data_IF_421184070715
#
_entry.id   IF_421184070715
#
_cell.length_a   1.000
_cell.length_b   1.000
_cell.length_c   1.000
_cell.angle_alpha   90.00
_cell.angle_beta   90.00
_cell.angle_gamma   90.00
#
_symmetry.space_group_name_H-M   'P 1'
#
loop_
_entity.id
_entity.type
_entity.pdbx_description
1 polymer ?
#
# COMPACT_ATOMS: atom_id res chain seq x y z
N UNK A 1 -13.93 8.30 -7.22
CA UNK A 1 -12.71 7.47 -6.84
C UNK A 1 -12.28 8.10 -5.62
N UNK A 2 -12.56 7.32 -5.04
CA UNK A 2 -12.19 8.00 -3.84
C UNK A 2 -10.32 8.10 -3.30
N UNK A 3 -10.27 8.34 -2.10
CA UNK A 3 -8.91 8.69 -1.65
C UNK A 3 -9.15 8.14 -0.49
N UNK A 4 -8.27 7.89 0.28
CA UNK A 4 -7.99 7.78 1.57
C UNK A 4 -6.48 7.89 2.22
N UNK A 5 -6.26 8.73 3.24
CA UNK A 5 -5.29 9.39 4.07
C UNK A 5 -4.60 8.21 4.58
N UNK A 6 -3.44 7.37 3.88
CA UNK A 6 -2.22 6.62 4.28
C UNK A 6 -1.65 7.09 6.16
N UNK A 7 -1.34 6.75 7.03
CA UNK A 7 -0.49 7.49 8.52
C UNK A 7 -0.24 6.24 8.91
N UNK A 8 0.79 7.01 9.40
CA UNK A 8 2.01 6.23 10.31
C UNK A 8 2.68 7.14 10.90
N UNK A 9 2.64 7.14 12.56
CA UNK A 9 2.90 8.19 13.60
C UNK A 9 2.09 9.80 13.22
N UNK A 10 1.17 9.35 12.87
CA UNK A 10 0.78 11.05 12.67
C UNK A 10 1.19 11.56 11.61
N UNK A 11 1.97 11.42 10.78
CA UNK A 11 2.36 11.63 9.05
C UNK A 11 1.36 10.58 7.88
N UNK A 12 1.75 11.44 7.26
CA UNK A 12 0.85 9.95 5.90
C UNK A 12 0.92 11.61 4.76
N UNK A 13 0.04 10.58 3.67
CA UNK A 13 -0.09 10.67 2.33
C UNK A 13 -1.54 10.06 1.89
N UNK A 14 -2.04 11.28 0.84
CA UNK A 14 -3.34 10.78 0.65
C UNK A 14 -2.94 9.37 -0.50
N UNK A 15 -3.64 8.32 -0.98
CA UNK A 15 -3.98 7.48 -1.82
C UNK A 15 -5.12 7.09 -2.55
N UNK A 16 -5.07 6.75 -3.95
CA UNK A 16 -6.54 6.44 -4.40
C UNK A 16 -6.72 4.84 -4.12
N UNK A 17 -8.15 4.71 -3.91
CA UNK A 17 -8.15 4.10 -2.66
C UNK A 17 -7.90 2.46 -4.02
N UNK A 18 -8.20 2.35 -5.13
CA UNK A 18 -7.96 1.72 -5.75
C UNK A 18 -6.35 1.14 -5.68
N UNK A 19 -5.59 2.03 -5.76
CA UNK A 19 -3.91 1.98 -6.07
C UNK A 19 -3.50 1.16 -4.56
N UNK A 20 -4.26 1.79 -3.48
CA UNK A 20 -3.75 1.43 -2.18
C UNK A 20 -4.38 -0.07 -1.93
N UNK A 21 -5.52 -0.26 -2.35
CA UNK A 21 -6.07 -1.77 -1.81
C UNK A 21 -5.34 -2.46 -2.92
N UNK A 22 -5.42 -2.61 -4.18
CA UNK A 22 -3.91 -3.12 -4.98
C UNK A 22 -2.73 -3.46 -4.02
N UNK A 23 -1.89 -2.39 -3.63
CA UNK A 23 -0.71 -2.01 -3.39
C UNK A 23 -0.93 -3.03 -1.81
N UNK A 24 -2.16 -3.05 -1.23
CA UNK A 24 -1.67 -4.01 0.15
C UNK A 24 -2.42 -5.20 -0.11
N UNK A 25 -2.85 -5.59 -1.59
CA UNK A 25 -3.22 -6.96 -1.77
C UNK A 25 -1.79 -7.55 -2.86
N UNK A 26 -1.08 -6.93 -2.86
CA UNK A 26 0.44 -7.45 -3.15
C UNK A 26 1.27 -7.75 -1.91
N UNK A 27 0.98 -6.94 -0.87
CA UNK A 27 1.60 -7.06 -0.15
C UNK A 27 0.78 -8.37 0.70
N UNK A 28 0.10 -8.22 1.06
CA UNK A 28 -0.61 -9.68 1.73
C UNK A 28 -0.35 -11.27 0.71
N UNK A 29 -0.45 -10.93 -0.35
CA UNK A 29 -0.27 -11.98 -0.87
C UNK A 29 1.28 -12.66 -1.19
N UNK A 30 2.28 -11.46 -1.05
CA UNK A 30 3.86 -11.94 -0.59
C UNK A 30 3.92 -12.75 1.24
N UNK A 31 3.00 -11.58 2.22
CA UNK A 31 3.32 -12.21 3.13
C UNK A 31 2.94 -13.80 3.21
N UNK A 32 1.51 -13.83 2.72
CA UNK A 32 0.85 -15.66 2.28
C UNK A 32 2.13 -16.83 1.74
N UNK A 33 3.00 -16.11 1.03
CA UNK A 33 3.92 -17.25 0.81
C UNK A 33 5.20 -17.28 1.03
N UNK A 34 5.48 -16.69 2.44
CA UNK A 34 6.44 -16.93 3.12
C UNK A 34 6.88 -17.34 4.16
N UNK A 35 7.27 -18.58 3.90
CA UNK A 35 7.91 -20.17 4.91
C UNK A 35 7.77 -19.75 6.53
N UNK A 36 7.13 -19.70 7.59
CA UNK A 36 7.12 -19.77 8.90
C UNK A 36 6.80 -18.08 9.30
N UNK A 37 6.09 -17.27 8.59
CA UNK A 37 6.38 -15.76 8.88
C UNK A 37 5.61 -15.63 10.44
N UNK A 38 6.19 -14.67 10.81
CA UNK A 38 6.09 -14.48 12.49
C UNK A 38 4.37 -14.15 12.55
N UNK A 39 3.70 -14.32 13.90
CA UNK A 39 2.47 -14.90 13.84
C UNK A 39 1.58 -12.93 13.58
N UNK A 40 2.45 -12.46 13.54
CA UNK A 40 2.28 -10.91 14.13
C UNK A 40 2.24 -10.13 12.24
N UNK A 41 3.23 -10.84 11.81
CA UNK A 41 3.32 -10.50 9.95
C UNK A 41 2.44 -10.81 9.58
N UNK A 42 1.44 -12.20 9.91
CA UNK A 42 0.11 -13.11 9.11
C UNK A 42 -0.82 -12.11 9.52
N UNK A 43 -0.96 -11.68 10.54
CA UNK A 43 -1.83 -10.72 11.65
C UNK A 43 -2.30 -9.56 10.22
N UNK A 44 -1.23 -8.89 10.47
CA UNK A 44 -0.65 -7.71 9.32
C UNK A 44 -1.31 -8.08 7.81
N UNK A 45 -1.01 -9.67 7.28
CA UNK A 45 -1.40 -9.34 5.92
C UNK A 45 -2.97 -9.85 5.68
N UNK A 46 -2.94 -10.84 6.95
CA UNK A 46 -5.00 -10.58 6.86
C UNK A 46 -5.56 -9.48 6.87
N UNK A 47 -5.05 -8.73 7.59
CA UNK A 47 -5.37 -6.80 7.68
C UNK A 47 -5.49 -6.23 6.34
N UNK A 48 -4.66 -6.62 5.98
CA UNK A 48 -4.47 -6.33 4.81
C UNK A 48 -5.36 -6.64 3.49
N UNK A 49 -5.04 -7.84 3.47
CA UNK A 49 -5.79 -8.54 2.23
C UNK A 49 -7.34 -8.27 2.64
N UNK A 50 -7.70 -7.93 4.50
CA UNK A 50 -9.51 -7.67 4.14
C UNK A 50 -9.76 -5.97 3.35
N UNK A 51 -8.74 -5.00 4.09
CA UNK A 51 -9.13 -3.95 3.63
C UNK A 51 -9.08 -3.53 1.91
N UNK A 52 -8.11 -4.60 1.08
CA UNK A 52 -8.42 -4.72 -0.50
C UNK A 52 -9.27 -5.54 -0.99
N UNK A 53 -9.80 -6.66 0.10
CA UNK A 53 -11.07 -6.64 -0.26
C UNK A 53 -13.00 -6.20 -0.55
N UNK A 54 -12.74 -5.58 0.00
CA UNK A 54 -14.10 -4.93 0.31
C UNK A 54 -14.44 -3.83 -0.60
N UNK A 55 -13.79 -3.22 -0.79
CA UNK A 55 -13.76 -2.11 -2.13
C UNK A 55 -13.86 -0.24 -1.10
N UNK A 56 -13.37 -0.17 -0.48
CA UNK A 56 -13.88 0.64 0.60
C UNK A 56 -13.71 2.14 -0.08
N UNK A 57 -14.47 2.68 0.02
CA UNK A 57 -14.40 4.34 -0.52
C UNK A 57 -14.25 5.51 0.92
N UNK A 58 -12.91 5.62 0.77
CA UNK A 58 -12.33 6.64 0.98
C UNK A 58 -11.98 6.18 2.91
N UNK A 59 -12.08 5.11 2.86
CA UNK A 59 -12.01 4.49 4.30
C UNK A 59 -10.71 3.24 4.10
N UNK A 60 -10.23 2.91 3.80
CA UNK A 60 -8.72 2.22 3.68
C UNK A 60 -7.81 2.58 4.44
N UNK A 61 -7.29 1.86 5.75
CA UNK A 61 -6.67 1.70 6.53
C UNK A 61 -5.40 0.63 6.74
N UNK A 62 -4.42 0.51 6.19
CA UNK A 62 -3.48 -0.01 6.44
C UNK A 62 -2.92 -1.01 7.84
N UNK A 63 -3.17 0.08 8.74
CA UNK A 63 -3.68 -0.26 10.21
C UNK A 63 -1.79 -0.33 10.92
N UNK A 64 -0.81 0.79 10.42
CA UNK A 64 0.45 0.76 10.26
C UNK A 64 0.75 0.95 12.29
N UNK A 65 0.24 1.82 12.50
CA UNK A 65 0.49 1.77 13.96
C UNK A 65 0.46 1.11 15.01
N UNK A 66 -0.51 0.10 14.41
CA UNK A 66 -1.35 -1.12 15.27
C UNK A 66 0.10 -2.36 15.44
N UNK A 67 0.54 -1.94 14.23
CA UNK A 67 1.43 -3.42 14.04
C UNK A 67 2.72 -3.26 13.97
N UNK A 68 3.21 -2.07 13.54
CA UNK A 68 4.44 -1.51 13.90
C UNK A 68 5.11 -1.09 14.87
N UNK A 69 5.10 -1.86 15.74
CA UNK A 69 5.42 -1.53 17.50
C UNK A 69 6.88 -1.30 17.49
N UNK A 70 7.73 -1.43 16.81
CA UNK A 70 9.30 -1.81 16.97
C UNK A 70 10.18 -1.63 15.62
N UNK A 71 11.59 -1.54 15.45
CA UNK A 71 12.21 -1.34 14.48
C UNK A 71 12.42 -1.93 13.53
N UNK A 72 12.11 -3.50 14.06
CA UNK A 72 12.30 -4.88 13.17
C UNK A 72 11.48 -5.42 12.58
N UNK A 73 9.99 -4.77 13.13
CA UNK A 73 8.93 -5.15 12.16
C UNK A 73 8.82 -3.92 10.81
N UNK A 74 9.14 -3.03 11.34
CA UNK A 74 9.40 -1.38 10.35
C UNK A 74 10.30 -1.95 9.08
N UNK A 75 11.68 -2.46 9.38
CA UNK A 75 12.32 -3.35 8.44
C UNK A 75 11.99 -4.18 7.96
N UNK A 76 10.62 -5.19 7.81
CA UNK A 76 10.88 -6.57 7.87
C UNK A 76 9.82 -5.96 6.96
N UNK A 77 8.75 -4.91 7.14
CA UNK A 77 7.48 -4.30 5.89
C UNK A 77 8.09 -3.76 5.22
N UNK A 78 9.36 -3.01 5.54
CA UNK A 78 10.38 -2.05 4.28
C UNK A 78 10.74 -3.04 3.06
N UNK A 79 11.63 -4.42 3.93
CA UNK A 79 11.98 -5.45 2.87
C UNK A 79 10.73 -6.13 2.34
N UNK A 80 9.80 -6.30 2.63
CA UNK A 80 8.57 -6.95 2.09
C UNK A 80 8.22 -5.68 0.64
N UNK A 81 7.93 -4.64 1.37
CA UNK A 81 7.85 -3.58 0.11
C UNK A 81 8.56 -3.83 -0.69
N UNK A 82 10.11 -3.42 -0.46
CA UNK A 82 10.99 -3.44 -1.67
C UNK A 82 10.78 -4.64 -2.49
N UNK A 83 10.84 -5.90 -1.89
CA UNK A 83 10.48 -7.21 -2.57
C UNK A 83 9.41 -7.12 -4.00
N UNK A 84 7.90 -6.55 -3.75
CA UNK A 84 6.85 -6.24 -4.19
C UNK A 84 7.17 -4.90 -5.25
N UNK A 85 7.93 -3.81 -5.10
CA UNK A 85 8.52 -3.59 -6.12
C UNK A 85 9.50 -3.65 -7.62
N UNK A 86 10.41 -4.80 -6.70
CA UNK A 86 11.03 -5.34 -7.08
C UNK A 86 10.47 -6.76 -8.59
N UNK A 87 9.29 -7.28 -8.02
CA UNK A 87 8.66 -8.04 -8.58
C UNK A 87 7.88 -7.73 -9.64
N UNK A 88 7.20 -6.04 -9.38
CA UNK A 88 6.67 -5.49 -10.29
C UNK A 88 7.70 -4.69 -11.48
N UNK A 89 8.38 -4.51 -10.87
CA UNK A 89 9.33 -3.91 -12.27
C UNK A 89 9.80 -4.75 -13.25
N UNK A 90 10.25 -6.46 -12.79
CA UNK A 90 10.25 -7.37 -13.35
C UNK A 90 9.23 -7.73 -14.14
N UNK A 91 7.97 -7.21 -14.41
CA UNK A 91 6.70 -7.81 -14.61
C UNK A 91 6.18 -9.29 -14.44
N UNK A 92 7.19 -9.39 -13.13
CA UNK A 92 6.41 -10.75 -12.58
C UNK A 92 4.88 -10.62 -11.89
N UNK A 93 4.26 -9.80 -11.51
CA UNK A 93 2.98 -8.88 -11.13
C UNK A 93 1.88 -9.10 -12.46
N UNK A 94 1.00 -9.68 -12.54
CA UNK A 94 -0.14 -9.75 -13.35
C UNK A 94 -1.17 -8.42 -12.75
N UNK A 95 -1.34 -7.04 -13.72
CA UNK A 95 -1.87 -6.14 -13.85
C UNK A 95 -2.62 -5.80 -14.71
N UNK A 96 -3.83 -6.62 -14.70
CA UNK A 96 -4.55 -6.72 -15.97
C UNK A 96 -6.01 -5.95 -15.06
N UNK A 97 -6.89 -5.40 -15.47
CA UNK A 97 -8.27 -4.98 -14.84
C UNK A 97 -8.89 -6.18 -14.21
N UNK A 98 -8.86 -7.76 -15.28
CA UNK A 98 -9.59 -8.44 -14.99
C UNK A 98 -8.99 -9.33 -13.95
N UNK A 99 -7.44 -9.40 -13.76
CA UNK A 99 -7.17 -9.54 -11.94
C UNK A 99 -7.44 -8.76 -10.77
N UNK A 100 -7.20 -7.16 -11.07
CA UNK A 100 -7.67 -6.23 -10.32
C UNK A 100 -8.86 -6.82 -10.17
N UNK A 101 -9.61 -6.23 -10.61
CA UNK A 101 -11.57 -6.57 -10.16
C UNK A 101 -11.68 -7.90 -10.15
N UNK A 102 -10.96 -9.17 -10.55
CA UNK A 102 -11.07 -10.32 -9.40
C UNK A 102 -10.99 -10.53 -8.39
N UNK A 103 -10.24 -9.80 -7.64
CA UNK A 103 -9.55 -9.33 -6.36
C UNK A 103 -10.19 -8.64 -5.55
N UNK A 104 -11.08 -7.48 -5.75
CA UNK A 104 -12.38 -6.81 -5.47
C UNK A 104 -13.18 -7.79 -5.48
N UNK A 105 -13.76 -7.79 -4.20
CA UNK A 105 -14.96 -8.58 -3.78
C UNK A 105 -16.13 -7.38 -3.46
N UNK A 106 -16.16 -6.35 -3.28
CA UNK A 106 -16.76 -5.33 -3.43
C UNK A 106 -17.61 -4.31 -4.43
N UNK A 107 -18.79 -3.59 -4.43
CA UNK A 107 -19.26 -2.76 -5.05
C UNK A 107 -18.36 -1.38 -5.69
N UNK A 108 -17.14 -1.37 -5.27
CA UNK A 108 -16.08 -0.12 -5.35
C UNK A 108 -16.26 -0.29 -7.32
N UNK A 109 -15.19 0.62 -7.41
CA UNK A 109 -15.42 1.26 -8.79
C UNK A 109 -14.71 0.27 -9.63
N UNK A 110 -15.00 -0.44 -10.69
CA UNK A 110 -14.40 -1.31 -11.39
C UNK A 110 -13.03 -0.73 -12.52
N UNK A 111 -12.15 -1.66 -12.64
CA UNK A 111 -10.40 -0.94 -13.87
C UNK A 111 -11.19 -1.33 -14.64
N UNK A 112 -11.78 0.08 -15.48
CA UNK A 112 -12.06 0.24 -17.00
C UNK A 112 -10.64 -0.40 -17.93
N UNK A 113 -9.76 -0.20 -17.12
CA UNK A 113 -8.64 -0.59 -17.87
C UNK A 113 -7.51 -0.96 -17.04
N UNK A 114 -6.43 -1.58 -18.25
CA UNK A 114 -5.11 -2.00 -16.87
C UNK A 114 -4.70 -1.20 -16.39
N UNK A 115 -3.80 -1.37 -14.90
CA UNK A 115 -3.03 -0.37 -14.89
C UNK A 115 -2.03 -0.44 -14.98
N UNK A 116 -0.86 0.34 -14.82
CA UNK A 116 0.42 0.60 -15.67
C UNK A 116 1.04 0.00 -14.08
N UNK A 117 2.48 -1.14 -13.75
CA UNK A 117 3.24 -0.89 -12.81
C UNK A 117 3.72 0.42 -12.51
N UNK A 118 3.93 1.14 -13.20
CA UNK A 118 4.73 2.08 -12.66
C UNK A 118 4.10 3.12 -11.04
N UNK A 119 2.55 2.96 -11.52
CA UNK A 119 1.62 3.46 -10.45
C UNK A 119 1.87 2.90 -9.20
N UNK A 120 2.01 1.69 -9.06
CA UNK A 120 2.42 0.69 -8.27
C UNK A 120 3.20 0.58 -7.19
N UNK A 121 4.37 0.70 -7.95
CA UNK A 121 5.77 1.41 -7.76
C UNK A 121 6.07 2.92 -7.04
N UNK A 122 5.02 3.51 -7.90
CA UNK A 122 5.07 5.28 -7.07
C UNK A 122 4.73 5.07 -5.80
N UNK A 123 3.00 4.11 -5.48
CA UNK A 123 2.28 3.73 -4.24
C UNK A 123 3.56 3.03 -3.21
N UNK A 124 3.85 2.07 -4.02
CA UNK A 124 4.71 1.25 -2.60
C UNK A 124 6.19 2.18 -2.10
N UNK A 125 6.59 3.37 -3.57
CA UNK A 125 7.75 4.21 -2.82
C UNK A 125 7.48 5.04 -1.95
N UNK A 126 6.40 5.61 -2.09
CA UNK A 126 5.30 6.30 -1.47
C UNK A 126 5.35 5.88 0.00
N UNK A 127 4.99 4.56 -0.03
CA UNK A 127 4.58 4.23 1.50
C UNK A 127 5.83 3.74 2.49
N UNK A 128 7.54 3.25 1.12
CA UNK A 128 8.35 2.84 2.48
C UNK A 128 8.96 4.70 2.30
N UNK A 129 7.94 5.73 1.77
CA UNK A 129 8.95 7.18 2.56
C UNK A 129 8.41 7.59 3.71
N UNK A 130 7.00 7.08 3.95
CA UNK A 130 6.24 7.18 5.24
C UNK A 130 7.06 6.38 5.71
N UNK A 131 7.07 5.30 6.02
CA UNK A 131 8.03 4.35 6.65
C UNK A 131 9.31 4.23 7.23
N UNK A 132 9.80 5.62 6.79
CA UNK A 132 11.39 5.97 7.36
C UNK A 132 10.87 6.90 7.62
N UNK A 133 10.12 7.62 7.51
CA UNK A 133 9.81 9.28 8.85
C UNK A 133 10.21 10.07 7.25
N UNK A 134 10.13 9.59 5.89
CA UNK A 134 10.70 11.32 5.06
C UNK A 134 9.31 11.77 4.61
N UNK A 135 8.30 11.13 4.74
CA UNK A 135 7.18 11.91 4.73
C UNK A 135 6.80 12.59 5.77
N UNK A 136 6.31 14.31 6.00
CA UNK A 136 6.32 15.14 7.18
C UNK A 136 4.90 15.81 7.23
N UNK A 137 4.05 15.58 5.95
CA UNK A 137 3.10 16.16 5.85
C UNK A 137 1.87 14.96 6.47
N UNK A 138 0.40 15.84 6.85
CA UNK A 138 -0.67 15.63 7.53
C UNK A 138 -1.73 15.38 7.20
N UNK A 139 -2.45 15.05 7.37
CA UNK A 139 -4.25 15.02 6.66
C UNK A 139 -4.51 16.41 6.35
N UNK A 140 -4.03 17.44 7.02
CA UNK A 140 -4.81 18.44 6.90
C UNK A 140 -3.31 19.57 5.89
N UNK A 141 -1.82 19.24 5.82
CA UNK A 141 -1.18 19.62 5.12
C UNK A 141 -0.92 18.82 4.10
N UNK A 142 -1.24 17.55 3.41
CA UNK A 142 -1.21 16.69 2.41
C UNK A 142 -2.09 17.63 1.45
N UNK A 143 -1.40 17.91 -0.06
CA UNK A 143 -2.02 17.84 -1.41
C UNK A 143 -3.17 16.94 -1.77
N UNK A 144 -3.76 17.28 -1.66
CA UNK A 144 -5.39 16.69 -2.58
C UNK A 144 -4.73 16.00 -3.61
N UNK A 145 -4.26 14.35 -3.86
CA UNK A 145 -4.07 13.46 -5.37
C UNK A 145 -2.55 12.89 -5.07
N UNK A 146 -2.35 12.72 -3.90
CA UNK A 146 -1.53 12.57 -3.56
C UNK A 146 0.22 12.53 -3.50
N UNK A 147 1.19 11.85 -3.34
CA UNK A 147 2.66 12.33 -3.22
C UNK A 147 2.97 13.08 -4.68
N UNK A 148 3.12 14.51 -4.80
CA UNK A 148 4.26 15.14 -5.40
C UNK A 148 5.72 14.80 -5.96
N UNK A 149 5.98 15.32 -7.03
CA UNK A 149 8.06 14.85 -6.64
C UNK A 149 8.84 15.44 -6.20
N UNK A 150 8.14 16.89 -5.70
CA UNK A 150 8.48 17.20 -4.71
C UNK A 150 8.31 16.71 -2.78
N UNK A 151 7.50 15.89 -2.43
CA UNK A 151 7.26 15.29 -1.28
C UNK A 151 8.63 14.13 -1.55
N UNK A 152 9.48 13.62 -2.08
CA UNK A 152 10.52 12.71 -2.24
C UNK A 152 11.70 13.62 -2.14
N UNK A 153 11.83 14.78 -2.12
CA UNK A 153 13.22 15.89 -1.90
C UNK A 153 13.64 15.85 -1.08
N UNK A 154 15.00 15.41 -0.09
CA UNK A 154 15.32 15.09 0.63
C UNK A 154 15.95 16.62 2.05
N UNK A 155 15.93 15.90 3.12
CA UNK A 155 16.69 16.71 3.88
C UNK A 155 17.30 16.19 5.13
#
# INVERSE_FOLDING_TARGET
MGSSFVSYQSKGYWSRDALLEGWLRFLADKVKVLPAADPWLQQMGEHWYLQSSVGFIGCVNPGLDDYLTDQDRLETVVALSRSVIEDLRRGELILTKEWLNAKSSGTGSSFLRDVPAALYVKEGLAFIALLRGRITTTSRTAPPGGPSEGDFAES
#
